data_IF_599038808790
#
_entry.id   IF_599038808790
#
_cell.length_a   1.000
_cell.length_b   1.000
_cell.length_c   1.000
_cell.angle_alpha   90.00
_cell.angle_beta   90.00
_cell.angle_gamma   90.00
#
_symmetry.space_group_name_H-M   'P 1'
#
loop_
_entity.id
_entity.type
_entity.pdbx_description
1 polymer ?
#
# COMPACT_ATOMS: atom_id res chain seq x y z
N UNK A 1 10.52 -46.92 -27.03
CA UNK A 1 8.47 -46.61 -26.47
C UNK A 1 9.20 -45.35 -25.01
N UNK A 2 8.71 -44.17 -24.42
CA UNK A 2 8.45 -44.06 -23.54
C UNK A 2 7.25 -44.50 -22.84
N UNK A 3 7.65 -45.11 -21.44
CA UNK A 3 6.85 -45.75 -20.75
C UNK A 3 5.50 -44.74 -20.59
N UNK A 4 3.88 -45.14 -20.97
CA UNK A 4 3.03 -44.28 -21.11
C UNK A 4 2.62 -43.98 -19.08
N UNK A 5 2.95 -44.71 -18.32
CA UNK A 5 2.91 -44.53 -17.06
C UNK A 5 4.01 -43.15 -16.65
N UNK A 6 5.07 -42.80 -17.20
CA UNK A 6 6.39 -41.81 -17.40
C UNK A 6 5.49 -40.30 -17.38
N UNK A 7 4.94 -40.57 -18.86
CA UNK A 7 4.07 -39.52 -19.21
C UNK A 7 2.77 -38.66 -18.65
N UNK A 8 2.15 -39.46 -17.74
CA UNK A 8 0.87 -39.38 -17.29
C UNK A 8 1.58 -38.85 -15.82
N UNK A 9 2.66 -39.09 -15.06
CA UNK A 9 3.47 -38.30 -14.43
C UNK A 9 3.38 -37.12 -14.12
N UNK A 10 5.05 -36.84 -15.70
CA UNK A 10 4.92 -35.35 -16.07
C UNK A 10 3.82 -34.65 -16.59
N UNK A 11 2.68 -35.29 -16.94
CA UNK A 11 1.64 -34.36 -17.28
C UNK A 11 0.96 -33.70 -16.03
N UNK A 12 1.27 -34.80 -15.17
CA UNK A 12 0.36 -34.36 -13.68
C UNK A 12 0.85 -33.37 -12.96
N UNK A 13 2.26 -33.39 -12.67
CA UNK A 13 3.56 -32.71 -12.41
C UNK A 13 3.41 -30.91 -13.09
N UNK A 14 2.96 -31.15 -14.16
CA UNK A 14 2.62 -29.85 -14.93
C UNK A 14 1.07 -28.98 -14.54
N UNK A 15 0.31 -29.93 -13.89
CA UNK A 15 -1.07 -28.92 -13.41
C UNK A 15 -0.69 -28.22 -12.17
N UNK A 16 0.49 -28.66 -11.51
CA UNK A 16 0.77 -28.07 -9.89
C UNK A 16 1.33 -26.66 -9.78
N UNK A 17 1.53 -26.16 -11.26
CA UNK A 17 2.17 -24.94 -11.47
C UNK A 17 0.61 -23.75 -11.33
N UNK A 18 0.14 -23.95 -9.85
CA UNK A 18 -0.94 -23.01 -9.77
C UNK A 18 0.16 -21.28 -9.72
N UNK A 19 -0.16 -20.84 -10.79
CA UNK A 19 0.20 -19.43 -10.87
C UNK A 19 -0.51 -18.54 -9.98
N UNK A 20 0.36 -18.48 -8.86
CA UNK A 20 0.52 -17.67 -7.48
C UNK A 20 0.43 -16.44 -8.45
N UNK A 21 -1.40 -15.61 -8.58
CA UNK A 21 -0.94 -14.03 -8.46
C UNK A 21 -0.23 -13.58 -7.00
N UNK A 22 0.44 -12.52 -7.47
CA UNK A 22 1.41 -12.25 -6.18
C UNK A 22 1.06 -10.84 -6.12
N UNK A 23 0.19 -10.47 -5.13
CA UNK A 23 -1.43 -9.54 -4.55
C UNK A 23 -0.10 -9.00 -3.37
N UNK A 24 -0.69 -7.71 -3.18
CA UNK A 24 0.36 -7.08 -1.95
C UNK A 24 -0.59 -7.44 -0.33
N UNK A 25 0.20 -8.00 0.27
CA UNK A 25 -0.14 -8.10 1.31
C UNK A 25 -0.61 -7.21 2.48
N UNK A 26 -1.81 -7.09 1.92
CA UNK A 26 -2.37 -6.07 2.95
C UNK A 26 -2.75 -6.39 4.65
N UNK A 27 -2.38 -5.77 5.65
CA UNK A 27 -2.85 -6.18 6.96
C UNK A 27 -3.53 -4.74 7.85
N UNK A 28 -4.10 -5.32 8.82
CA UNK A 28 -4.84 -4.39 9.36
C UNK A 28 -3.69 -3.10 10.60
N UNK A 29 -4.34 -1.83 10.78
CA UNK A 29 -3.71 -1.40 11.82
C UNK A 29 -2.74 -1.69 12.67
N UNK A 30 -3.68 -3.14 13.42
CA UNK A 30 -3.54 -3.49 14.57
C UNK A 30 -2.14 -4.74 14.62
N UNK A 31 -2.56 -5.77 13.36
CA UNK A 31 -1.43 -6.28 12.80
C UNK A 31 -0.42 -5.62 12.50
N UNK A 32 -0.40 -4.23 11.95
CA UNK A 32 1.05 -3.28 11.84
C UNK A 32 1.52 -3.27 13.40
N UNK A 33 0.67 -3.29 14.12
CA UNK A 33 1.57 -2.31 15.86
C UNK A 33 2.10 -4.16 16.55
N UNK A 34 1.54 -4.96 15.80
CA UNK A 34 1.84 -6.55 16.48
C UNK A 34 3.44 -6.60 16.06
N UNK A 35 3.44 -6.90 14.23
CA UNK A 35 4.65 -7.06 13.78
C UNK A 35 5.77 -6.26 14.07
N UNK A 36 5.48 -5.03 13.92
CA UNK A 36 6.60 -4.07 14.65
C UNK A 36 7.00 -4.43 15.49
N UNK A 37 6.60 -4.77 16.65
CA UNK A 37 6.94 -5.78 17.76
C UNK A 37 8.27 -6.50 17.91
N UNK A 38 8.40 -7.44 16.95
CA UNK A 38 9.03 -8.18 16.30
C UNK A 38 9.99 -8.41 15.09
N UNK A 39 9.33 -6.98 14.15
CA UNK A 39 9.96 -7.02 12.92
C UNK A 39 9.72 -5.68 12.32
N UNK A 40 11.12 -4.56 13.18
CA UNK A 40 10.33 -2.91 12.16
C UNK A 40 10.29 -2.93 10.98
N UNK A 41 9.18 -2.26 10.35
CA UNK A 41 9.39 -2.06 8.89
C UNK A 41 9.04 -0.30 8.84
N UNK A 42 9.32 0.32 7.84
CA UNK A 42 8.68 1.12 7.54
C UNK A 42 7.05 0.50 6.94
N UNK A 43 5.93 1.61 6.92
CA UNK A 43 4.29 1.11 6.62
C UNK A 43 3.73 2.36 6.06
N UNK A 44 3.05 1.47 4.80
CA UNK A 44 2.73 2.18 3.63
C UNK A 44 1.18 2.13 3.90
N UNK A 45 0.40 3.44 4.30
CA UNK A 45 -0.87 3.37 4.26
C UNK A 45 -1.14 3.81 2.95
N UNK A 46 -2.76 2.90 2.37
CA UNK A 46 -3.40 3.11 1.08
C UNK A 46 -4.61 3.67 1.48
N UNK A 47 -4.97 5.27 1.61
CA UNK A 47 -6.60 5.24 2.34
C UNK A 47 -7.39 5.56 1.00
N UNK A 48 -8.40 4.97 0.64
CA UNK A 48 -9.26 5.48 -0.30
C UNK A 48 -10.45 5.50 0.12
N UNK A 49 -11.23 5.29 -0.76
CA UNK A 49 -13.24 5.23 -0.21
C UNK A 49 -13.70 4.28 -1.06
N UNK A 50 -14.47 4.20 -1.15
CA UNK A 50 -15.78 2.94 -1.99
C UNK A 50 -15.89 4.03 -3.10
N UNK A 51 -16.23 5.22 -3.36
CA UNK A 51 -16.75 5.81 -4.24
C UNK A 51 -15.58 6.40 -5.40
N UNK A 52 -14.05 6.03 -4.80
CA UNK A 52 -12.71 7.02 -5.78
C UNK A 52 -12.90 6.19 -6.82
N UNK A 53 -12.99 6.86 -7.87
CA UNK A 53 -12.71 6.43 -8.92
C UNK A 53 -11.14 5.93 -9.52
N UNK A 54 -10.01 7.80 -9.22
CA UNK A 54 -8.88 7.41 -9.07
C UNK A 54 -8.03 6.53 -8.30
N UNK A 55 -8.73 6.13 -7.01
CA UNK A 55 -8.45 5.10 -5.98
C UNK A 55 -8.78 3.71 -6.44
N UNK A 56 -9.66 3.24 -7.44
CA UNK A 56 -10.20 1.84 -8.25
C UNK A 56 -9.38 1.76 -9.59
N UNK A 57 -8.51 2.95 -9.74
CA UNK A 57 -7.42 2.91 -11.14
C UNK A 57 -6.45 2.94 -10.63
N UNK A 58 -5.60 2.60 -9.75
CA UNK A 58 -4.24 2.76 -8.33
C UNK A 58 -4.09 1.58 -8.38
N UNK A 59 -5.42 1.08 -7.57
CA UNK A 59 -5.80 -0.54 -6.93
C UNK A 59 -5.53 -1.69 -8.76
N UNK A 60 -5.75 -0.83 -9.48
CA UNK A 60 -5.99 -1.64 -11.18
C UNK A 60 -4.82 -1.78 -11.68
N UNK A 61 -3.83 -0.40 -11.73
CA UNK A 61 -2.79 -0.25 -12.31
C UNK A 61 -1.34 -0.05 -11.84
N UNK A 62 -1.56 0.11 -10.30
CA UNK A 62 -0.82 0.50 -9.54
C UNK A 62 -0.18 -1.23 -8.68
N UNK A 63 -0.73 -0.99 -7.90
CA UNK A 63 -0.87 -2.16 -6.68
C UNK A 63 -1.29 -3.36 -7.58
N UNK A 64 -1.66 -3.34 -8.80
CA UNK A 64 -1.30 -4.76 -8.91
C UNK A 64 -0.20 -5.16 -10.02
N UNK A 65 0.54 -4.29 -9.78
CA UNK A 65 2.32 -3.92 -10.98
C UNK A 65 2.95 -4.70 -9.86
N UNK A 66 3.50 -6.23 -10.72
CA UNK A 66 4.84 -7.31 -10.11
C UNK A 66 5.50 -6.50 -8.83
N UNK A 67 6.36 -5.83 -9.73
CA UNK A 67 7.55 -4.60 -9.57
C UNK A 67 7.14 -4.19 -7.91
N UNK A 68 5.74 -3.36 -8.24
CA UNK A 68 5.67 -2.68 -7.05
C UNK A 68 5.17 -3.51 -5.87
N UNK A 69 4.50 -4.67 -5.89
CA UNK A 69 4.12 -5.72 -5.23
C UNK A 69 5.25 -6.21 -4.56
N UNK A 70 6.49 -6.58 -5.17
CA UNK A 70 7.52 -7.50 -4.76
C UNK A 70 8.32 -5.92 -3.65
N UNK A 71 8.59 -4.78 -4.12
CA UNK A 71 8.88 -3.75 -3.26
C UNK A 71 7.95 -3.53 -2.23
N UNK A 72 6.71 -3.00 -2.22
CA UNK A 72 5.82 -3.26 -0.69
C UNK A 72 6.26 -4.49 -0.12
N UNK A 73 5.79 -5.61 -0.62
CA UNK A 73 6.03 -6.85 0.57
C UNK A 73 6.94 -7.12 1.55
N UNK A 74 8.44 -6.67 0.49
CA UNK A 74 9.43 -7.03 0.94
C UNK A 74 10.06 -5.99 1.78
N UNK A 75 9.82 -4.44 2.02
CA UNK A 75 10.33 -3.58 2.56
C UNK A 75 9.19 -2.88 3.71
N UNK A 76 7.96 -2.92 3.05
CA UNK A 76 6.93 -2.09 4.13
C UNK A 76 5.69 -3.21 4.71
N UNK A 77 5.00 -2.72 5.89
CA UNK A 77 3.97 -3.27 6.34
C UNK A 77 2.63 -2.54 5.57
N UNK A 78 1.93 -3.24 4.75
CA UNK A 78 0.77 -1.99 3.87
C UNK A 78 -0.11 -2.68 4.46
N UNK A 79 -0.91 -1.56 4.31
CA UNK A 79 -2.46 -1.48 5.45
C UNK A 79 -3.15 -0.71 3.83
N UNK A 80 -4.69 -0.89 4.16
CA UNK A 80 -5.46 -0.53 2.83
C UNK A 80 -6.42 0.04 4.26
N UNK A 81 -7.13 1.54 3.98
CA UNK A 81 -8.07 2.14 5.29
C UNK A 81 -8.77 2.60 4.14
N UNK A 82 -10.20 2.41 4.87
CA UNK A 82 -11.41 2.97 3.55
C UNK A 82 -11.38 4.28 4.89
N UNK A 83 -11.17 5.40 4.30
CA UNK A 83 -11.16 6.92 4.94
C UNK A 83 -12.34 7.63 5.29
N UNK A 84 -13.65 6.27 5.14
CA UNK A 84 -15.03 6.83 5.17
C UNK A 84 -15.97 5.42 5.37
N UNK A 85 -15.40 4.15 5.95
CA UNK A 85 -15.56 2.84 6.60
C UNK A 85 -16.23 3.33 8.28
N UNK A 86 -16.74 2.32 8.71
CA UNK A 86 -16.88 1.67 10.10
C UNK A 86 -16.59 1.77 10.63
N UNK A 87 -15.56 1.17 10.36
CA UNK A 87 -14.62 -0.09 11.28
C UNK A 87 -13.72 0.98 12.21
N UNK A 88 -13.54 -0.01 13.84
CA UNK A 88 -13.26 0.15 14.93
C UNK A 88 -11.67 0.02 15.06
N UNK A 89 -10.88 1.32 14.82
CA UNK A 89 -9.68 0.82 14.58
C UNK A 89 -8.53 1.56 15.93
N UNK A 90 -7.87 0.67 16.28
CA UNK A 90 -6.72 1.00 17.50
C UNK A 90 -5.35 1.52 17.29
N UNK A 91 -5.11 2.75 17.29
CA UNK A 91 -3.74 3.34 16.04
C UNK A 91 -2.68 4.18 17.54
N UNK A 92 -2.25 3.36 17.63
CA UNK A 92 -0.92 4.01 18.70
C UNK A 92 -1.51 4.47 20.21
N UNK A 93 -2.53 3.29 20.48
CA UNK A 93 -3.03 3.07 21.87
C UNK A 93 -4.30 4.31 21.82
N UNK A 94 -4.99 5.08 20.70
CA UNK A 94 -6.05 5.68 20.65
C UNK A 94 -6.80 4.67 20.05
N UNK A 95 -8.43 4.76 20.14
CA UNK A 95 -9.30 4.38 19.75
C UNK A 95 -10.34 4.97 18.96
N UNK A 96 -10.24 4.63 17.36
CA UNK A 96 -11.03 5.87 16.13
C UNK A 96 -12.24 5.01 15.92
N UNK A 97 -13.02 5.95 15.42
CA UNK A 97 -14.53 5.14 14.96
C UNK A 97 -14.76 6.23 14.05
N UNK A 98 -16.05 5.85 13.25
CA UNK A 98 -17.23 6.58 12.59
C UNK A 98 -18.50 6.65 12.79
N UNK A 99 -18.72 7.64 13.83
CA UNK A 99 -20.06 7.31 14.34
C UNK A 99 -21.35 8.23 13.87
N UNK A 100 -20.86 9.08 12.99
CA UNK A 100 -21.58 9.48 11.40
C UNK A 100 -21.78 8.70 10.58
N UNK A 101 -21.40 7.36 10.27
CA UNK A 101 -21.25 6.61 9.28
C UNK A 101 -23.01 6.38 8.65
N UNK A 102 -23.12 5.89 7.60
CA UNK A 102 -24.97 5.87 7.24
C UNK A 102 -24.31 4.75 6.59
N UNK A 103 -24.64 3.57 6.66
CA UNK A 103 -24.72 2.66 5.86
C UNK A 103 -25.30 2.23 4.63
N UNK A 104 -26.21 2.96 4.28
CA UNK A 104 -27.09 3.41 3.17
C UNK A 104 -25.96 3.92 2.03
N UNK A 105 -25.50 4.84 2.59
CA UNK A 105 -24.54 5.83 1.77
C UNK A 105 -22.99 4.70 1.36
N UNK A 106 -22.28 3.34 1.71
CA UNK A 106 -21.48 2.47 1.75
C UNK A 106 -20.75 2.85 0.30
N UNK A 107 -21.44 2.69 -0.74
CA UNK A 107 -20.78 2.96 -1.86
C UNK A 107 -20.70 4.72 -2.51
N UNK A 108 -21.03 5.57 -1.79
CA UNK A 108 -21.28 7.37 -2.09
C UNK A 108 -20.27 7.88 -1.22
N UNK A 109 -20.19 9.18 -1.41
CA UNK A 109 -19.74 10.24 0.17
C UNK A 109 -20.42 9.77 1.61
N UNK A 110 -19.94 9.60 2.22
CA UNK A 110 -20.04 9.08 3.73
C UNK A 110 -19.49 10.41 4.92
N UNK A 111 -19.46 10.15 6.31
CA UNK A 111 -18.39 10.82 7.31
C UNK A 111 -17.14 9.99 6.97
N UNK A 112 -16.52 11.45 7.36
CA UNK A 112 -15.06 10.92 7.05
C UNK A 112 -14.78 10.26 8.52
N UNK A 113 -14.39 9.43 8.50
CA UNK A 113 -13.77 8.37 9.83
C UNK A 113 -12.60 9.47 10.49
N UNK A 114 -13.01 9.10 11.84
CA UNK A 114 -12.07 9.97 12.83
C UNK A 114 -10.45 9.74 12.57
N UNK A 115 -10.21 8.48 12.20
CA UNK A 115 -8.40 8.59 11.64
C UNK A 115 -7.79 9.32 10.26
N UNK A 116 -9.14 9.09 9.46
CA UNK A 116 -8.91 9.78 8.81
C UNK A 116 -8.44 11.85 9.02
N UNK A 117 -9.36 12.02 9.57
CA UNK A 117 -9.06 13.10 10.33
C UNK A 117 -8.06 13.80 11.11
N UNK A 118 -7.69 12.83 11.88
CA UNK A 118 -6.59 12.68 12.81
C UNK A 118 -5.22 12.71 11.99
N UNK A 119 -4.80 11.86 10.86
CA UNK A 119 -3.87 11.62 10.02
C UNK A 119 -3.70 13.08 8.89
N UNK A 120 -4.80 13.90 8.80
CA UNK A 120 -4.71 15.12 8.41
C UNK A 120 -5.27 14.79 6.34
N UNK A 121 -5.71 13.32 6.22
CA UNK A 121 -6.29 13.45 5.09
C UNK A 121 -7.33 14.04 4.35
N UNK A 122 -7.14 14.84 3.53
CA UNK A 122 -8.27 15.56 2.90
C UNK A 122 -8.60 15.22 1.43
N UNK A 123 -8.03 14.43 0.61
CA UNK A 123 -7.93 13.78 -0.60
C UNK A 123 -7.36 12.64 -0.67
N UNK A 124 -8.58 11.74 -2.08
CA UNK A 124 -8.50 10.72 -2.13
C UNK A 124 -8.12 10.57 -3.77
N UNK A 125 -7.29 8.91 -3.94
CA UNK A 125 -6.40 8.43 -2.91
C UNK A 125 -5.08 9.09 -2.22
N UNK A 126 -4.49 8.84 -1.47
CA UNK A 126 -3.70 9.52 -0.35
C UNK A 126 -2.70 8.16 0.01
N UNK A 127 -1.71 8.30 -0.27
CA UNK A 127 -0.49 7.33 0.16
C UNK A 127 0.07 7.62 1.11
N UNK A 128 0.19 7.18 2.57
CA UNK A 128 0.73 7.47 3.83
C UNK A 128 1.79 7.12 3.57
N UNK A 129 2.76 7.24 4.58
CA UNK A 129 4.15 6.74 5.01
C UNK A 129 4.70 6.94 6.45
N UNK A 130 4.87 5.96 7.19
CA UNK A 130 5.46 6.30 8.25
C UNK A 130 6.58 5.50 8.45
N UNK A 131 7.78 6.00 9.19
CA UNK A 131 9.34 4.79 9.54
C UNK A 131 9.03 3.82 10.13
N UNK A 132 9.95 2.63 10.99
CA UNK A 132 9.71 1.49 11.37
C UNK A 132 9.55 2.03 12.49
N UNK A 133 9.89 2.86 13.63
CA UNK A 133 9.10 3.27 14.84
C UNK A 133 7.57 4.17 14.54
N UNK A 134 6.98 3.74 13.42
CA UNK A 134 5.61 4.44 13.27
C UNK A 134 5.39 5.96 13.68
N UNK A 135 6.67 7.04 13.29
CA UNK A 135 6.42 7.92 13.18
C UNK A 135 5.83 8.63 11.65
N UNK A 136 5.07 9.75 11.61
CA UNK A 136 4.60 10.39 10.68
C UNK A 136 5.17 10.64 9.77
N UNK A 137 5.77 10.03 8.14
CA UNK A 137 6.91 10.98 7.40
C UNK A 137 6.00 11.75 6.85
N UNK A 138 4.85 11.30 5.78
CA UNK A 138 4.48 12.56 4.88
C UNK A 138 3.17 11.64 4.05
N UNK A 139 2.00 12.32 4.06
CA UNK A 139 1.19 12.11 2.80
C UNK A 139 1.43 12.21 1.33
N UNK A 140 1.08 11.73 0.20
CA UNK A 140 1.69 11.60 -1.06
C UNK A 140 0.51 11.52 -1.59
N UNK A 141 -0.53 12.56 -2.31
CA UNK A 141 -2.18 12.66 -2.65
C UNK A 141 -1.81 12.27 -4.05
N UNK A 142 -2.54 11.26 -4.41
CA UNK A 142 -3.70 11.41 -5.52
C UNK A 142 -3.16 10.54 -6.46
N UNK A 143 -3.61 9.87 -7.55
CA UNK A 143 -3.47 8.98 -7.67
C UNK A 143 -1.81 8.90 -8.48
N UNK A 144 -1.28 7.89 -8.34
CA UNK A 144 0.32 7.40 -8.91
C UNK A 144 0.36 6.57 -9.81
N UNK A 145 0.93 6.25 -11.27
CA UNK A 145 1.32 5.30 -11.84
C UNK A 145 2.02 4.38 -10.94
N UNK A 146 3.08 3.11 -11.36
CA UNK A 146 3.83 2.20 -11.16
C UNK A 146 5.01 2.92 -10.97
N UNK A 147 5.67 3.77 -12.28
CA UNK A 147 6.66 4.33 -12.51
C UNK A 147 7.07 5.76 -11.07
N UNK A 148 5.53 6.18 -11.04
CA UNK A 148 5.56 7.38 -9.88
C UNK A 148 5.70 7.03 -8.24
N UNK A 149 4.84 6.07 -7.84
CA UNK A 149 5.01 5.53 -6.49
C UNK A 149 6.14 4.67 -6.50
N UNK A 150 7.10 4.07 -7.41
CA UNK A 150 8.30 3.55 -7.39
C UNK A 150 9.11 4.51 -6.43
N UNK A 151 8.97 5.96 -6.88
CA UNK A 151 9.95 7.06 -6.50
C UNK A 151 10.06 7.59 -4.87
N UNK A 152 8.72 7.06 -4.64
CA UNK A 152 7.92 7.60 -3.26
C UNK A 152 9.04 6.17 -2.30
N UNK A 153 8.47 5.00 -2.91
CA UNK A 153 8.62 3.81 -2.20
C UNK A 153 10.30 3.52 -1.87
N UNK A 154 10.98 4.25 -3.00
CA UNK A 154 12.67 4.06 -2.86
C UNK A 154 13.31 4.93 -1.68
N UNK A 155 12.34 6.38 -2.29
CA UNK A 155 12.90 7.33 -0.77
C UNK A 155 12.68 6.96 0.41
N UNK A 156 11.41 6.29 0.70
CA UNK A 156 11.24 5.94 2.26
C UNK A 156 12.21 4.61 2.66
N UNK A 157 11.84 3.64 1.61
CA UNK A 157 12.83 2.66 1.68
C UNK A 157 14.03 2.38 2.52
N UNK A 158 14.76 3.46 1.50
CA UNK A 158 16.41 3.17 1.63
C UNK A 158 16.35 5.05 2.94
N UNK A 159 15.30 5.02 3.32
CA UNK A 159 15.35 6.58 4.44
C UNK A 159 16.11 7.42 3.66
N UNK A 160 16.12 7.74 2.20
CA UNK A 160 17.02 8.81 1.73
C UNK A 160 15.81 10.46 2.27
N UNK A 161 14.45 10.17 2.44
CA UNK A 161 14.39 11.02 2.63
C UNK A 161 14.36 12.10 3.60
N UNK A 162 15.34 11.25 4.83
CA UNK A 162 16.15 11.79 5.44
C UNK A 162 16.95 13.00 5.38
N UNK A 163 17.47 13.17 4.21
CA UNK A 163 18.47 13.73 3.18
C UNK A 163 18.00 15.14 2.83
N UNK A 164 16.50 14.92 2.29
CA UNK A 164 15.88 16.09 1.30
C UNK A 164 15.84 17.11 2.17
N UNK A 165 16.30 17.87 2.39
CA UNK A 165 15.77 19.30 2.97
C UNK A 165 15.31 20.49 2.21
N UNK A 166 14.99 20.22 0.50
CA UNK A 166 14.48 21.25 0.23
C UNK A 166 14.01 21.32 -1.58
N UNK A 167 13.10 21.24 -1.64
CA UNK A 167 12.59 21.04 -3.14
C UNK A 167 13.80 20.73 -4.03
N UNK A 168 14.77 21.63 -3.84
CA UNK A 168 16.07 21.34 -4.64
C UNK A 168 16.75 20.05 -4.94
N UNK A 169 16.45 19.89 -3.66
CA UNK A 169 17.32 18.37 -3.18
C UNK A 169 15.85 16.86 -3.33
N UNK A 170 14.69 17.55 -3.25
CA UNK A 170 13.93 16.55 -4.03
C UNK A 170 13.86 16.39 -5.66
N UNK A 171 13.87 17.51 -6.07
CA UNK A 171 14.20 17.97 -7.91
C UNK A 171 15.07 16.96 -8.05
N UNK A 172 16.67 17.11 -7.55
CA UNK A 172 17.68 16.20 -7.86
C UNK A 172 17.47 14.66 -7.92
N UNK A 173 17.00 14.08 -6.76
CA UNK A 173 16.53 12.93 -6.55
C UNK A 173 15.73 12.20 -7.81
N UNK A 174 14.73 13.40 -7.91
CA UNK A 174 14.12 12.44 -8.78
C UNK A 174 14.49 12.33 -10.22
N UNK A 175 15.48 13.68 -10.64
CA UNK A 175 16.46 13.64 -11.64
C UNK A 175 17.23 12.41 -12.10
N UNK A 176 18.14 11.63 -11.11
CA UNK A 176 18.46 10.88 -10.95
C UNK A 176 17.99 9.55 -10.60
N UNK A 177 17.28 9.30 -10.68
CA UNK A 177 16.04 8.14 -9.83
C UNK A 177 16.13 7.59 -11.43
N UNK A 178 16.55 5.73 -11.41
CA UNK A 178 16.88 4.73 -12.30
C UNK A 178 15.28 4.37 -11.68
N UNK A 179 13.79 4.25 -12.70
CA UNK A 179 13.04 3.43 -12.59
C UNK A 179 13.14 1.80 -13.15
N UNK A 180 13.47 0.65 -12.08
CA UNK A 180 13.32 -0.33 -12.39
C UNK A 180 12.05 -1.29 -12.93
N UNK A 181 11.14 -0.09 -13.20
CA UNK A 181 9.70 -0.59 -13.91
C UNK A 181 9.61 -0.10 -15.45
N UNK A 182 9.52 -1.74 -15.98
CA UNK A 182 9.26 -1.65 -17.68
C UNK A 182 8.61 -1.03 -18.04
N UNK A 183 8.54 -0.12 -19.14
CA UNK A 183 7.13 0.51 -19.60
C UNK A 183 6.57 -1.05 -20.72
#
# INVERSE_FOLDING_TARGET
MLNSKIAIYFILFLFLIKGYTQEINWITLEEVQEAQKIKPKNVLIDVYTNWCGPCKLMDKNTFSNKEIIDIINNNFYAVKFNAEGNETVNFLGKVFTNPNYDSSRAQRRNSSHQLTRYLGVNAYPSTLFFDSSMNYITPVRGYLNPKQIEIYLSLFRDETYKKIKSQKDFDAFIKNFESKIKT
#
